data_IF_079793700401
#
_entry.id   IF_079793700401
#
_cell.length_a   1.000
_cell.length_b   1.000
_cell.length_c   1.000
_cell.angle_alpha   90.00
_cell.angle_beta   90.00
_cell.angle_gamma   90.00
#
_symmetry.space_group_name_H-M   'P 1'
#
loop_
_entity.id
_entity.type
_entity.pdbx_description
1 polymer ?
#
# COMPACT_ATOMS: atom_id res chain seq x y z
N UNK A 1 36.80 -63.67 -15.79
CA UNK A 1 35.86 -64.65 -15.29
C UNK A 1 34.63 -63.67 -15.75
N UNK A 2 34.10 -64.20 -16.35
CA UNK A 2 32.19 -64.50 -16.84
C UNK A 2 31.40 -63.71 -16.85
N UNK A 3 30.83 -62.85 -17.79
CA UNK A 3 29.95 -63.30 -18.71
C UNK A 3 28.55 -63.19 -17.94
N UNK A 4 27.50 -62.58 -18.32
CA UNK A 4 26.41 -62.55 -19.48
C UNK A 4 25.79 -61.41 -20.40
N UNK A 5 25.03 -61.37 -21.24
CA UNK A 5 24.44 -60.28 -21.88
C UNK A 5 23.23 -61.23 -21.52
N UNK A 6 22.26 -60.20 -21.55
CA UNK A 6 20.88 -60.84 -22.02
C UNK A 6 20.40 -59.35 -23.00
N UNK A 7 19.88 -59.50 -24.13
CA UNK A 7 19.37 -58.97 -24.67
C UNK A 7 17.69 -59.13 -25.07
N UNK A 8 16.86 -58.17 -24.87
CA UNK A 8 14.91 -58.30 -25.64
C UNK A 8 14.58 -57.33 -25.98
N UNK A 9 14.32 -57.34 -26.79
CA UNK A 9 13.66 -57.08 -28.21
C UNK A 9 12.70 -55.76 -27.96
N UNK A 10 12.43 -55.03 -28.96
CA UNK A 10 11.57 -53.72 -29.59
C UNK A 10 10.26 -54.50 -29.03
N UNK A 11 9.04 -53.86 -29.01
CA UNK A 11 7.84 -53.62 -29.35
C UNK A 11 7.48 -52.43 -29.78
N UNK A 12 6.84 -52.22 -30.96
CA UNK A 12 6.49 -50.85 -31.13
C UNK A 12 5.08 -50.88 -31.17
N UNK A 13 4.39 -50.31 -30.44
CA UNK A 13 2.82 -49.82 -30.62
C UNK A 13 2.93 -48.15 -30.73
N UNK A 14 2.25 -48.05 -32.08
CA UNK A 14 1.77 -46.84 -32.23
C UNK A 14 1.03 -46.73 -31.55
N UNK A 15 0.35 -45.81 -30.90
CA UNK A 15 -0.84 -44.88 -30.44
C UNK A 15 -0.98 -43.71 -30.80
N UNK A 16 -1.90 -43.52 -32.03
CA UNK A 16 -2.44 -42.66 -32.61
C UNK A 16 -3.04 -42.07 -31.64
N UNK A 17 -2.39 -40.68 -30.21
CA UNK A 17 -3.21 -40.00 -29.70
C UNK A 17 -3.88 -38.67 -30.27
N UNK A 18 -4.91 -38.38 -30.50
CA UNK A 18 -5.44 -36.98 -30.78
C UNK A 18 -4.92 -35.91 -29.83
N UNK A 19 -4.27 -35.13 -29.42
CA UNK A 19 -3.78 -34.23 -28.90
C UNK A 19 -5.10 -32.70 -29.17
N UNK A 20 -5.67 -33.09 -28.44
CA UNK A 20 -7.34 -31.65 -28.06
C UNK A 20 -6.32 -31.35 -27.43
N UNK A 21 -5.82 -29.83 -28.22
CA UNK A 21 -4.91 -28.76 -27.65
C UNK A 21 -6.23 -28.32 -26.91
N UNK A 22 -6.86 -28.49 -25.64
CA UNK A 22 -7.57 -27.99 -24.64
C UNK A 22 -7.13 -26.03 -24.12
N UNK A 23 -7.45 -25.47 -25.40
CA UNK A 23 -7.20 -23.74 -25.05
C UNK A 23 -7.74 -23.60 -23.58
N UNK A 24 -6.63 -23.92 -22.39
CA UNK A 24 -7.47 -22.92 -21.36
C UNK A 24 -7.50 -21.51 -21.11
N UNK A 25 -9.12 -21.08 -21.89
CA UNK A 25 -9.26 -19.65 -21.36
C UNK A 25 -8.79 -19.46 -20.63
N UNK A 26 -7.44 -18.72 -19.69
CA UNK A 26 -7.07 -17.99 -18.65
C UNK A 26 -8.74 -17.26 -18.16
N UNK A 27 -9.09 -17.94 -17.33
CA UNK A 27 -10.53 -16.98 -16.34
C UNK A 27 -9.58 -15.82 -16.05
N UNK A 28 -10.34 -14.56 -15.99
CA UNK A 28 -10.15 -13.01 -15.81
C UNK A 28 -9.32 -13.22 -14.36
N UNK A 29 -8.38 -13.44 -14.02
CA UNK A 29 -7.98 -13.19 -12.70
C UNK A 29 -8.91 -12.29 -11.48
N UNK A 30 -9.42 -12.70 -10.66
CA UNK A 30 -10.25 -11.88 -9.36
C UNK A 30 -9.46 -10.85 -9.43
N UNK A 31 -10.05 -9.56 -9.79
CA UNK A 31 -9.15 -8.00 -9.39
C UNK A 31 -9.03 -8.43 -7.92
N UNK A 32 -7.71 -7.73 -7.42
CA UNK A 32 -6.98 -7.65 -6.49
C UNK A 32 -7.91 -6.48 -5.40
N UNK A 33 -8.79 -6.62 -4.75
CA UNK A 33 -9.54 -5.37 -3.98
C UNK A 33 -8.21 -5.20 -3.04
N UNK A 34 -8.13 -4.11 -2.96
CA UNK A 34 -7.11 -3.51 -2.13
C UNK A 34 -7.69 -3.43 -0.87
N UNK A 35 -6.79 -4.17 -0.09
CA UNK A 35 -7.21 -5.02 1.39
C UNK A 35 -8.26 -4.55 1.99
N UNK A 36 -9.44 -3.14 1.75
CA UNK A 36 -10.03 -3.04 3.05
C UNK A 36 -11.60 -3.08 2.45
N UNK A 37 -12.39 -4.17 3.49
CA UNK A 37 -13.68 -4.09 3.00
C UNK A 37 -14.40 -2.77 3.15
N UNK A 38 -14.52 -1.91 2.28
CA UNK A 38 -15.22 -0.31 1.92
C UNK A 38 -16.19 -0.47 1.28
N UNK A 39 -17.45 0.14 1.25
CA UNK A 39 -18.41 0.05 0.43
C UNK A 39 -17.80 1.26 -0.97
N UNK A 40 -16.77 2.39 -0.73
CA UNK A 40 -16.38 2.85 -1.10
C UNK A 40 -14.48 2.57 -1.78
N UNK A 41 -14.41 1.22 -1.85
CA UNK A 41 -13.01 0.93 -2.08
C UNK A 41 -13.04 0.40 -3.37
N UNK A 42 -11.58 1.36 -4.21
CA UNK A 42 -11.35 0.75 -5.42
C UNK A 42 -10.33 0.00 -5.77
N UNK A 43 -10.70 -0.62 -7.14
CA UNK A 43 -10.15 -1.54 -7.99
C UNK A 43 -8.76 -0.83 -8.04
N UNK A 44 -8.14 -2.20 -8.76
CA UNK A 44 -6.64 -1.38 -9.06
C UNK A 44 -6.57 -2.82 -9.64
N UNK A 45 -6.38 -2.13 -11.08
CA UNK A 45 -6.25 -3.23 -12.08
C UNK A 45 -4.65 -3.12 -12.78
N UNK A 46 -3.59 -3.82 -12.66
CA UNK A 46 -2.49 -3.89 -13.73
C UNK A 46 -3.03 -4.09 -15.19
N UNK A 47 -2.13 -2.86 -16.18
CA UNK A 47 -2.31 -2.82 -17.34
C UNK A 47 -2.07 -4.12 -18.19
N UNK A 48 -1.37 -4.72 -17.68
CA UNK A 48 -0.76 -5.97 -17.84
C UNK A 48 -2.16 -6.95 -17.81
N UNK A 49 -3.08 -6.85 -17.22
CA UNK A 49 -4.49 -8.13 -17.79
C UNK A 49 -5.18 -7.88 -18.61
N UNK A 50 -5.18 -6.43 -19.28
CA UNK A 50 -5.36 -6.20 -20.48
C UNK A 50 -5.04 -5.73 -22.03
N UNK A 51 -4.03 -6.37 -21.97
CA UNK A 51 -2.99 -6.96 -23.36
C UNK A 51 -3.93 -6.44 -24.76
N UNK A 52 -5.19 -6.04 -24.56
CA UNK A 52 -5.12 -5.64 -25.89
C UNK A 52 -5.14 -3.84 -26.03
N UNK A 53 -4.99 -3.53 -24.82
CA UNK A 53 -5.29 -2.07 -24.71
C UNK A 53 -3.77 -1.56 -24.48
N UNK A 54 -2.47 -2.40 -24.02
CA UNK A 54 -1.25 -1.89 -24.33
C UNK A 54 -0.80 -1.20 -26.00
N UNK A 55 0.25 -0.32 -24.99
CA UNK A 55 0.78 0.73 -26.21
C UNK A 55 -0.53 1.73 -26.93
N UNK A 56 -1.97 1.63 -26.39
CA UNK A 56 -3.34 2.55 -26.61
C UNK A 56 -2.86 3.96 -25.61
N UNK A 57 -2.82 5.33 -26.27
CA UNK A 57 -2.82 6.44 -25.37
C UNK A 57 -3.84 6.20 -24.78
N UNK A 58 -3.24 6.70 -23.41
CA UNK A 58 -4.11 6.56 -21.59
C UNK A 58 -5.25 7.08 -21.86
N UNK A 59 -5.35 8.26 -22.65
CA UNK A 59 -6.84 9.01 -22.99
C UNK A 59 -7.44 9.03 -23.22
N UNK A 60 -7.58 7.35 -24.60
CA UNK A 60 -7.83 6.73 -24.88
C UNK A 60 -9.23 5.62 -24.39
N UNK A 61 -7.99 5.13 -23.31
CA UNK A 61 -8.30 3.78 -22.67
C UNK A 61 -9.99 4.91 -21.82
N UNK A 62 -10.94 3.89 -21.74
CA UNK A 62 -11.88 4.10 -20.66
C UNK A 62 -12.45 2.82 -20.19
N UNK A 63 -13.19 2.80 -19.35
CA UNK A 63 -13.81 2.18 -18.43
C UNK A 63 -15.40 2.29 -18.22
N UNK A 64 -15.92 1.26 -18.36
CA UNK A 64 -17.69 1.59 -18.94
C UNK A 64 -18.29 0.41 -18.22
N UNK A 65 -19.11 0.34 -17.41
CA UNK A 65 -20.46 -0.30 -16.93
C UNK A 65 -21.41 -0.80 -17.74
N UNK A 66 -22.08 -1.80 -18.06
CA UNK A 66 -23.25 -2.05 -18.09
C UNK A 66 -24.67 -1.94 -17.57
N UNK A 67 -25.46 -0.94 -17.70
CA UNK A 67 -26.41 -0.84 -16.58
C UNK A 67 -27.96 0.12 -17.75
N UNK A 68 -29.16 -0.67 -17.57
CA UNK A 68 -30.00 0.08 -18.15
C UNK A 68 -29.76 -0.41 -19.64
N UNK A 69 -29.31 -1.26 -20.17
CA UNK A 69 -29.18 -2.26 -21.78
C UNK A 69 -28.09 -1.73 -22.25
N UNK A 70 -27.70 -0.23 -21.71
CA UNK A 70 -26.61 0.57 -22.18
C UNK A 70 -24.62 0.24 -21.54
N UNK A 71 -23.97 0.37 -22.65
CA UNK A 71 -22.51 0.74 -21.86
C UNK A 71 -22.40 2.23 -21.57
N UNK A 72 -22.25 2.58 -20.75
CA UNK A 72 -21.62 4.05 -19.59
C UNK A 72 -20.49 4.18 -19.41
N UNK A 73 -19.45 5.07 -19.49
CA UNK A 73 -18.32 5.24 -19.01
C UNK A 73 -18.83 5.33 -17.85
N UNK A 74 -17.37 5.24 -16.85
CA UNK A 74 -17.44 5.03 -15.17
C UNK A 74 -16.13 6.02 -15.33
N UNK A 75 -16.10 6.54 -14.03
CA UNK A 75 -14.57 7.43 -13.62
C UNK A 75 -13.50 6.39 -13.80
N UNK A 76 -12.38 6.82 -13.92
CA UNK A 76 -11.58 5.98 -14.28
C UNK A 76 -10.34 6.88 -13.86
N UNK A 77 -9.12 6.22 -13.15
CA UNK A 77 -7.94 7.04 -13.24
C UNK A 77 -6.96 6.09 -13.63
N UNK A 78 -5.74 6.53 -14.46
CA UNK A 78 -4.42 5.79 -15.00
C UNK A 78 -3.27 6.00 -14.07
N UNK A 79 -2.98 5.44 -13.44
CA UNK A 79 -1.25 5.97 -12.89
C UNK A 79 0.07 5.61 -13.48
N UNK A 80 0.46 5.66 -14.19
CA UNK A 80 1.39 5.77 -15.14
C UNK A 80 2.71 4.82 -13.55
N UNK A 81 3.09 3.92 -14.51
CA UNK A 81 4.68 3.53 -13.37
C UNK A 81 5.87 3.52 -14.36
N UNK A 82 6.86 3.44 -14.15
CA UNK A 82 8.11 2.81 -14.63
C UNK A 82 8.56 1.39 -14.49
N UNK A 83 9.76 0.82 -15.01
CA UNK A 83 10.08 -0.65 -15.38
C UNK A 83 10.59 -0.67 -13.51
N UNK A 84 10.68 -0.34 -12.71
CA UNK A 84 11.18 -0.45 -11.25
C UNK A 84 10.02 -0.52 -10.84
N UNK A 85 8.55 -0.10 -10.95
CA UNK A 85 6.90 -0.70 -10.46
C UNK A 85 6.92 1.33 -9.61
N UNK A 86 7.65 2.22 -9.86
CA UNK A 86 7.36 3.53 -9.60
C UNK A 86 6.60 4.75 -10.03
N UNK A 87 5.72 5.25 -9.61
CA UNK A 87 4.91 6.09 -10.05
C UNK A 87 5.81 7.10 -10.52
N UNK A 88 4.77 7.19 -12.50
CA UNK A 88 5.48 8.56 -12.63
C UNK A 88 4.57 9.67 -12.54
N UNK A 89 5.24 10.32 -11.86
CA UNK A 89 4.38 11.85 -11.15
C UNK A 89 4.45 12.97 -12.05
N UNK A 90 4.49 13.28 -13.68
CA UNK A 90 4.21 13.99 -14.56
C UNK A 90 2.89 14.46 -14.65
N UNK A 91 3.51 15.25 -14.95
CA UNK A 91 2.21 16.08 -15.39
C UNK A 91 2.04 15.65 -17.10
N UNK A 92 0.41 14.96 -17.31
CA UNK A 92 0.67 14.70 -19.20
C UNK A 92 1.10 15.89 -20.55
N UNK A 93 1.36 16.72 -19.82
CA UNK A 93 1.52 18.26 -20.26
C UNK A 93 3.49 17.78 -20.73
N UNK A 94 4.14 17.34 -19.49
CA UNK A 94 5.45 17.29 -19.26
C UNK A 94 6.38 15.78 -20.25
N UNK A 95 5.22 15.66 -21.01
CA UNK A 95 5.69 14.23 -21.78
C UNK A 95 5.84 14.39 -23.58
N UNK A 96 6.52 14.31 -23.70
CA UNK A 96 6.65 14.37 -25.14
C UNK A 96 6.23 13.60 -26.06
N UNK A 97 5.07 13.80 -26.17
CA UNK A 97 3.85 12.72 -27.15
C UNK A 97 2.89 12.22 -26.49
N UNK A 98 1.90 11.42 -26.82
CA UNK A 98 0.78 10.94 -25.92
C UNK A 98 1.32 9.55 -25.07
N UNK A 99 1.19 9.91 -23.72
CA UNK A 99 1.35 8.63 -22.79
C UNK A 99 0.41 7.28 -23.33
N UNK A 100 1.39 6.18 -23.27
CA UNK A 100 0.86 5.08 -24.00
C UNK A 100 0.40 4.04 -22.60
N UNK A 101 -0.38 3.44 -22.46
CA UNK A 101 -0.25 2.20 -21.38
C UNK A 101 0.56 0.98 -22.03
N UNK A 102 1.47 1.28 -20.63
CA UNK A 102 2.03 0.27 -19.89
C UNK A 102 1.63 -0.62 -19.35
N UNK A 103 2.59 -1.68 -18.95
CA UNK A 103 2.33 -3.27 -18.62
C UNK A 103 1.88 -2.79 -17.16
N UNK A 104 2.65 -2.47 -16.65
CA UNK A 104 2.97 -1.71 -15.18
C UNK A 104 2.29 -0.57 -14.50
N UNK A 105 1.69 0.04 -15.56
CA UNK A 105 0.55 1.17 -15.38
C UNK A 105 -1.19 0.57 -14.64
N UNK A 106 -1.30 1.16 -13.42
CA UNK A 106 -2.41 1.01 -12.85
C UNK A 106 -3.67 1.96 -12.90
N UNK A 107 -4.72 0.87 -13.23
CA UNK A 107 -6.01 1.34 -13.85
C UNK A 107 -7.13 0.89 -12.84
N UNK A 108 -7.45 2.64 -11.99
CA UNK A 108 -8.23 2.47 -10.88
C UNK A 108 -10.20 3.01 -11.30
N UNK A 109 -10.74 2.20 -10.82
CA UNK A 109 -12.10 2.62 -10.24
C UNK A 109 -12.79 1.85 -9.07
N UNK A 110 -13.99 2.51 -8.79
CA UNK A 110 -14.81 2.23 -7.79
C UNK A 110 -15.25 0.57 -7.90
N UNK A 111 -15.24 0.00 -6.95
CA UNK A 111 -15.64 -1.70 -6.98
C UNK A 111 -16.95 -1.43 -7.02
N UNK A 112 -18.08 -0.32 -6.51
CA UNK A 112 -19.02 0.30 -6.95
C UNK A 112 -19.70 0.09 -8.44
N UNK A 113 -18.71 0.74 -9.10
CA UNK A 113 -18.92 0.68 -10.50
C UNK A 113 -19.00 -0.57 -11.31
N UNK A 114 -18.91 -2.03 -10.44
CA UNK A 114 -19.12 -2.78 -10.83
C UNK A 114 -20.44 -3.47 -11.27
N UNK A 115 -21.09 -3.84 -12.65
CA UNK A 115 -22.89 -4.10 -12.66
C UNK A 115 -22.87 -5.75 -13.86
N UNK A 116 -24.06 -5.58 -13.90
CA UNK A 116 -24.22 -6.91 -14.66
C UNK A 116 -23.47 -7.09 -15.87
N UNK A 117 -23.47 -8.53 -16.39
CA UNK A 117 -22.47 -9.05 -17.30
C UNK A 117 -23.22 -8.41 -18.87
N UNK A 118 -22.68 -8.36 -19.85
CA UNK A 118 -22.81 -8.12 -20.88
C UNK A 118 -23.79 -9.25 -21.47
N UNK A 119 -25.31 -9.42 -22.02
CA UNK A 119 -25.82 -10.46 -22.23
C UNK A 119 -24.91 -11.02 -23.47
N UNK A 120 -25.03 -12.43 -23.64
CA UNK A 120 -24.61 -12.95 -24.85
C UNK A 120 -25.18 -12.50 -26.41
N UNK A 121 -24.17 -12.08 -27.02
CA UNK A 121 -24.73 -11.94 -28.50
C UNK A 121 -24.87 -10.04 -28.51
N UNK A 122 -24.12 -9.39 -27.31
CA UNK A 122 -24.19 -8.06 -27.29
C UNK A 122 -23.40 -7.45 -28.30
N UNK A 123 -23.45 -6.12 -29.32
CA UNK A 123 -22.26 -6.36 -30.54
C UNK A 123 -21.13 -5.66 -29.09
N UNK A 124 -20.21 -6.22 -29.48
CA UNK A 124 -18.66 -5.52 -28.96
C UNK A 124 -17.69 -5.11 -29.82
N UNK A 125 -16.92 -4.53 -29.49
CA UNK A 125 -15.81 -4.33 -30.62
C UNK A 125 -14.79 -5.12 -29.87
N UNK A 126 -13.62 -5.18 -30.77
CA UNK A 126 -13.01 -6.07 -30.71
C UNK A 126 -11.91 -5.67 -29.61
N UNK A 127 -12.19 -4.40 -28.85
CA UNK A 127 -10.69 -3.69 -28.21
C UNK A 127 -11.80 -3.37 -27.16
N UNK A 128 -12.88 -4.72 -26.90
CA UNK A 128 -13.38 -4.62 -25.47
C UNK A 128 -12.97 -5.96 -24.83
N UNK A 129 -12.05 -5.70 -23.69
CA UNK A 129 -12.05 -6.73 -22.88
C UNK A 129 -13.47 -6.38 -21.68
N UNK A 130 -13.53 -7.69 -20.84
CA UNK A 130 -14.55 -7.83 -19.37
C UNK A 130 -13.05 -8.21 -18.60
N UNK A 131 -13.60 -7.34 -17.49
CA UNK A 131 -12.77 -7.29 -16.21
C UNK A 131 -14.39 -7.87 -15.16
N UNK A 132 -13.77 -8.81 -15.04
CA UNK A 132 -14.78 -9.52 -13.37
C UNK A 132 -14.31 -8.57 -12.06
N UNK A 133 -15.20 -8.16 -11.41
CA UNK A 133 -15.18 -7.98 -10.14
C UNK A 133 -15.90 -8.82 -8.72
N UNK A 134 -15.29 -9.33 -8.22
CA UNK A 134 -15.42 -10.74 -7.45
C UNK A 134 -16.67 -11.75 -8.30
N UNK A 135 -17.53 -12.18 -7.51
CA UNK A 135 -18.35 -13.10 -7.97
C UNK A 135 -19.61 -12.92 -9.34
N UNK A 136 -19.81 -11.55 -9.22
CA UNK A 136 -21.33 -11.15 -9.51
C UNK A 136 -21.01 -9.55 -10.38
N UNK A 137 -19.59 -9.16 -10.38
CA UNK A 137 -19.78 -7.67 -10.49
C UNK A 137 -18.83 -7.70 -11.80
N UNK A 138 -19.14 -6.65 -12.94
CA UNK A 138 -18.12 -6.42 -14.63
C UNK A 138 -18.29 -4.88 -14.99
N UNK A 139 -16.65 -4.60 -15.16
CA UNK A 139 -16.89 -3.65 -15.48
C UNK A 139 -15.68 -3.75 -17.37
N UNK A 140 -15.65 -2.86 -17.75
CA UNK A 140 -15.17 -3.33 -19.26
C UNK A 140 -14.45 -2.38 -20.08
N UNK A 141 -13.16 -2.68 -20.28
CA UNK A 141 -12.37 -1.66 -20.67
C UNK A 141 -12.09 -1.65 -22.31
N UNK A 142 -11.80 -0.06 -22.89
CA UNK A 142 -12.22 -0.26 -24.36
C UNK A 142 -11.59 1.09 -24.83
N UNK A 143 -11.55 1.67 -25.94
CA UNK A 143 -11.24 2.55 -26.61
C UNK A 143 -11.74 3.82 -27.18
N UNK A 144 -12.12 4.85 -25.97
CA UNK A 144 -13.17 5.36 -26.66
C UNK A 144 -12.61 6.80 -26.02
N UNK A 145 -13.23 7.56 -26.90
CA UNK A 145 -12.46 9.43 -27.07
C UNK A 145 -13.60 10.03 -25.67
N UNK A 146 -14.44 9.17 -25.01
CA UNK A 146 -15.26 9.77 -24.03
C UNK A 146 -15.15 9.51 -22.49
N UNK A 147 -14.39 10.29 -21.94
CA UNK A 147 -14.33 10.43 -20.73
C UNK A 147 -15.74 10.50 -19.69
N UNK A 148 -15.56 9.80 -18.26
CA UNK A 148 -17.16 10.13 -17.74
C UNK A 148 -16.26 11.52 -17.25
N UNK A 149 -17.27 12.49 -16.79
CA UNK A 149 -17.40 13.21 -16.22
C UNK A 149 -17.09 13.30 -14.37
N UNK A 150 -15.67 13.54 -14.18
CA UNK A 150 -15.35 13.45 -12.67
C UNK A 150 -16.67 13.93 -11.74
N UNK A 151 -17.03 13.17 -10.36
CA UNK A 151 -18.10 14.03 -9.43
C UNK A 151 -17.17 15.15 -9.23
N UNK A 152 -18.17 16.08 -8.63
CA UNK A 152 -18.19 17.18 -8.78
C UNK A 152 -17.48 17.96 -7.59
N UNK A 153 -17.46 16.59 -6.86
CA UNK A 153 -16.40 16.66 -5.02
C UNK A 153 -15.51 14.86 -5.42
N UNK A 154 -14.04 15.10 -5.40
CA UNK A 154 -13.33 14.54 -5.42
C UNK A 154 -13.32 13.83 -4.40
N UNK A 155 -13.40 12.21 -3.89
CA UNK A 155 -13.40 11.88 -2.70
C UNK A 155 -12.24 11.40 -1.49
N UNK A 156 -11.11 12.27 -2.12
CA UNK A 156 -9.96 11.98 -1.59
C UNK A 156 -9.28 13.25 -2.07
N UNK A 157 -8.49 14.29 -1.06
CA UNK A 157 -8.33 15.90 -1.62
C UNK A 157 -7.23 16.36 -0.89
N UNK A 158 -6.13 16.33 -1.67
CA UNK A 158 -4.72 16.94 -1.24
C UNK A 158 -4.95 18.55 -0.72
N UNK A 159 -4.97 19.19 0.04
CA UNK A 159 -4.97 20.67 1.51
C UNK A 159 -3.53 21.10 0.95
N UNK A 160 -2.93 21.60 -0.15
CA UNK A 160 -1.49 22.06 -0.20
C UNK A 160 -1.42 23.06 1.09
N UNK A 161 -2.23 23.76 1.29
CA UNK A 161 -1.65 24.84 2.99
C UNK A 161 -1.72 24.51 3.75
N UNK A 162 -1.94 23.22 4.69
CA UNK A 162 -1.68 22.46 5.44
C UNK A 162 -0.89 21.26 5.30
N UNK A 163 -0.67 21.24 3.74
CA UNK A 163 0.38 19.78 3.67
C UNK A 163 -0.45 18.30 4.15
N UNK A 164 -1.73 18.31 3.96
CA UNK A 164 -2.91 17.43 4.36
C UNK A 164 -4.03 16.49 3.41
N UNK A 165 -4.32 15.62 3.46
CA UNK A 165 -5.10 14.67 2.59
C UNK A 165 -6.44 14.73 3.53
N UNK A 166 -7.58 15.21 2.51
CA UNK A 166 -8.87 14.90 3.22
C UNK A 166 -9.51 13.79 2.64
N UNK A 167 -10.46 12.65 3.19
CA UNK A 167 -11.30 11.84 2.43
C UNK A 167 -12.60 12.24 3.37
N UNK A 168 -13.61 11.55 2.73
CA UNK A 168 -15.05 11.20 3.40
C UNK A 168 -14.69 10.41 5.04
N UNK A 169 -13.73 9.45 4.92
CA UNK A 169 -13.77 8.94 6.33
C UNK A 169 -12.57 9.66 6.96
N UNK A 170 -11.44 9.89 6.63
CA UNK A 170 -10.20 10.47 7.44
C UNK A 170 -9.95 11.95 6.78
N UNK A 171 -9.31 12.32 7.74
CA UNK A 171 -8.01 13.68 7.60
C UNK A 171 -6.84 13.06 7.81
N UNK A 172 -5.47 13.41 7.33
CA UNK A 172 -4.32 12.56 7.82
C UNK A 172 -3.08 14.20 7.08
N UNK A 173 -2.82 14.95 8.21
CA UNK A 173 -1.21 15.47 7.63
C UNK A 173 -0.28 15.24 8.37
N UNK A 174 0.91 15.93 7.44
CA UNK A 174 2.24 15.48 7.46
C UNK A 174 3.16 16.66 8.41
N UNK A 175 4.38 16.42 8.96
CA UNK A 175 5.18 16.78 9.70
C UNK A 175 5.79 17.95 8.58
N UNK A 176 5.34 19.41 8.95
CA UNK A 176 6.21 20.14 8.54
C UNK A 176 7.52 20.29 8.09
N UNK A 177 8.53 19.41 9.29
CA UNK A 177 10.16 19.27 8.82
C UNK A 177 10.63 17.68 8.40
N UNK A 178 9.53 17.31 8.34
CA UNK A 178 9.61 15.50 7.54
C UNK A 178 8.31 15.19 7.11
N UNK A 179 8.22 15.79 5.90
CA UNK A 179 6.65 15.79 4.95
C UNK A 179 6.67 14.51 5.12
N UNK A 180 7.55 13.12 5.23
CA UNK A 180 7.21 11.60 5.47
C UNK A 180 6.28 11.05 6.45
N UNK A 181 6.32 11.92 7.69
CA UNK A 181 5.73 11.24 8.72
C UNK A 181 4.88 12.40 8.73
N UNK A 182 3.50 11.32 9.05
CA UNK A 182 1.92 11.35 9.23
C UNK A 182 1.83 11.98 10.83
N UNK A 183 1.78 12.88 11.02
CA UNK A 183 1.68 13.78 12.42
C UNK A 183 0.04 14.20 13.34
N UNK A 184 -0.70 13.95 12.37
CA UNK A 184 -1.70 14.09 12.55
C UNK A 184 -2.72 13.54 11.77
N UNK A 185 -4.17 12.58 12.57
CA UNK A 185 -5.34 12.04 12.10
C UNK A 185 -6.57 12.32 12.95
N UNK A 186 -7.48 12.63 12.10
CA UNK A 186 -8.68 12.45 12.28
C UNK A 186 -9.75 11.90 11.58
N UNK A 187 -10.65 11.54 12.80
CA UNK A 187 -11.63 10.69 12.17
C UNK A 187 -12.92 11.78 11.55
N UNK A 188 -13.80 11.37 10.52
CA UNK A 188 -14.86 12.32 10.23
C UNK A 188 -15.96 11.96 11.10
N UNK A 189 -16.47 13.05 11.40
CA UNK A 189 -17.49 13.11 12.59
C UNK A 189 -18.89 13.16 11.98
N UNK A 190 -18.63 14.26 10.95
CA UNK A 190 -20.00 14.68 9.94
C UNK A 190 -19.60 15.23 8.58
N UNK A 191 -20.66 15.29 8.11
CA UNK A 191 -20.13 15.81 6.91
C UNK A 191 -19.14 17.41 6.88
N UNK A 192 -19.20 18.23 7.91
CA UNK A 192 -19.20 19.27 7.85
C UNK A 192 -17.55 19.24 9.51
N UNK A 193 -17.50 18.45 10.29
CA UNK A 193 -16.95 17.91 11.52
C UNK A 193 -15.51 17.38 11.46
N UNK A 194 -14.62 17.20 11.91
CA UNK A 194 -13.76 16.39 12.23
C UNK A 194 -13.64 16.28 14.19
N UNK A 195 -13.32 14.55 14.52
CA UNK A 195 -13.20 14.33 15.85
C UNK A 195 -11.66 15.18 16.22
N UNK A 196 -11.26 15.39 17.27
CA UNK A 196 -9.96 15.79 17.47
C UNK A 196 -9.12 15.08 17.05
N UNK A 197 -7.44 15.69 16.72
CA UNK A 197 -6.41 14.83 16.83
C UNK A 197 -6.11 13.93 17.29
N UNK A 198 -5.97 12.40 17.14
CA UNK A 198 -5.36 11.54 17.94
C UNK A 198 -4.11 10.95 17.69
N UNK A 199 -3.64 11.59 16.73
CA UNK A 199 -1.99 10.90 16.35
C UNK A 199 -1.06 12.08 17.10
N UNK A 200 -0.13 11.78 17.71
CA UNK A 200 1.09 12.61 17.77
C UNK A 200 2.07 12.31 16.57
N UNK A 201 2.24 11.16 16.46
CA UNK A 201 3.43 11.13 15.31
C UNK A 201 3.71 9.77 14.85
N UNK A 202 4.17 9.37 13.45
CA UNK A 202 4.87 8.72 13.28
C UNK A 202 6.03 8.64 13.31
N UNK A 203 6.98 7.45 14.09
CA UNK A 203 8.35 8.02 14.24
C UNK A 203 8.76 6.74 13.10
N UNK A 204 10.28 6.76 12.62
CA UNK A 204 10.84 6.16 12.14
C UNK A 204 12.20 5.97 12.46
N UNK A 205 12.95 5.21 13.11
CA UNK A 205 14.37 4.75 13.63
C UNK A 205 14.83 3.76 13.10
N UNK A 206 16.17 3.75 13.04
CA UNK A 206 17.32 2.61 12.94
C UNK A 206 18.40 2.72 13.92
N UNK A 207 18.32 1.31 14.26
CA UNK A 207 19.56 1.43 15.59
C UNK A 207 20.60 -0.04 14.65
N UNK A 208 21.40 -0.37 15.09
CA UNK A 208 22.23 -1.33 14.89
C UNK A 208 23.69 -1.52 15.43
N UNK A 209 24.61 -2.20 14.85
CA UNK A 209 26.01 -1.98 14.57
C UNK A 209 26.90 -1.90 13.40
N UNK A 210 27.59 -0.89 13.36
CA UNK A 210 28.64 -0.58 12.29
C UNK A 210 30.05 -1.32 12.64
N UNK A 211 30.39 -2.23 11.09
CA UNK A 211 31.92 -2.48 11.24
C UNK A 211 32.32 -3.33 12.37
N UNK A 212 31.04 -4.19 13.02
CA UNK A 212 30.83 -4.87 14.30
C UNK A 212 31.52 -4.31 15.51
N UNK A 213 31.54 -3.28 15.72
CA UNK A 213 31.71 -2.68 17.44
C UNK A 213 31.13 -1.35 17.42
N UNK A 214 30.77 -0.67 16.35
CA UNK A 214 30.39 0.87 16.26
C UNK A 214 28.66 1.01 16.52
N UNK A 215 28.17 0.90 17.80
CA UNK A 215 26.86 1.20 17.54
C UNK A 215 26.18 2.47 17.21
N UNK A 216 25.10 2.20 16.38
CA UNK A 216 24.47 3.60 15.69
C UNK A 216 23.22 3.36 16.19
N UNK A 217 22.51 4.59 15.82
CA UNK A 217 21.22 5.11 16.11
C UNK A 217 20.85 6.43 15.61
N UNK A 218 19.94 6.40 14.72
CA UNK A 218 19.30 7.39 13.64
C UNK A 218 17.90 7.65 14.20
N UNK A 219 17.20 8.77 14.43
CA UNK A 219 15.71 9.08 14.73
C UNK A 219 15.61 9.95 13.74
N UNK A 220 14.10 10.64 13.68
CA UNK A 220 13.67 11.97 13.17
C UNK A 220 14.79 12.88 13.02
N UNK A 221 15.49 13.29 13.61
CA UNK A 221 16.74 14.39 13.67
C UNK A 221 17.79 14.08 12.96
N UNK A 222 17.94 12.73 12.40
CA UNK A 222 18.73 12.45 11.44
C UNK A 222 18.38 12.41 9.71
N UNK A 223 17.24 13.13 10.14
CA UNK A 223 16.29 12.29 8.69
C UNK A 223 16.21 14.56 7.72
N UNK A 224 16.76 14.33 6.65
CA UNK A 224 16.33 14.93 5.31
C UNK A 224 15.16 15.09 4.85
N UNK A 225 14.34 15.35 4.42
CA UNK A 225 12.66 14.96 4.12
C UNK A 225 12.43 16.47 3.48
N UNK A 226 11.95 16.24 1.75
CA UNK A 226 10.93 17.32 1.48
C UNK A 226 9.82 16.40 0.70
N UNK A 227 8.90 17.31 0.56
CA UNK A 227 7.88 17.15 -0.50
C UNK A 227 8.15 17.36 -1.83
N UNK A 228 8.22 16.30 -2.84
CA UNK A 228 9.09 16.59 -4.32
C UNK A 228 7.21 16.65 -5.32
N UNK A 229 6.71 15.70 -5.22
CA UNK A 229 5.40 15.66 -5.95
C UNK A 229 4.02 14.99 -5.09
N UNK A 230 2.65 15.78 -5.62
CA UNK A 230 1.89 15.43 -5.84
C UNK A 230 1.14 15.18 -7.18
N UNK A 231 0.07 13.93 -7.34
CA UNK A 231 -0.22 13.88 -7.91
C UNK A 231 -2.16 13.80 -7.66
N UNK A 232 -2.60 14.87 -8.22
CA UNK A 232 -4.52 14.76 -7.51
C UNK A 232 -5.28 13.55 -8.90
N UNK A 233 -5.76 13.13 -8.90
CA UNK A 233 -6.70 12.13 -9.67
C UNK A 233 -7.93 12.66 -8.85
N UNK A 234 -9.29 12.03 -9.66
CA UNK A 234 -10.38 12.00 -9.28
C UNK A 234 -11.06 10.60 -8.18
N UNK A 235 -10.22 9.78 -8.06
CA UNK A 235 -10.39 9.06 -7.17
C UNK A 235 -9.25 8.81 -6.13
N UNK A 236 -8.27 8.80 -6.61
CA UNK A 236 -7.14 8.40 -5.30
C UNK A 236 -5.91 9.81 -5.31
N UNK A 237 -5.43 9.83 -4.19
CA UNK A 237 -4.07 11.40 -4.57
C UNK A 237 -2.59 10.49 -4.19
N UNK A 238 -1.43 10.49 -5.21
CA UNK A 238 -0.72 10.11 -4.90
C UNK A 238 0.75 11.10 -4.56
N UNK A 239 1.39 11.34 -3.50
CA UNK A 239 1.92 11.95 -2.31
C UNK A 239 3.26 11.27 -2.36
N UNK A 240 4.39 12.21 -3.31
CA UNK A 240 6.15 11.59 -2.76
C UNK A 240 6.96 12.42 -2.12
N UNK A 241 7.43 12.05 -0.96
CA UNK A 241 8.82 12.74 -0.91
C UNK A 241 10.26 12.16 -0.80
N UNK A 242 11.09 12.80 -1.07
CA UNK A 242 12.63 12.27 -1.22
C UNK A 242 13.24 12.66 0.68
N UNK A 243 13.73 11.34 0.59
CA UNK A 243 14.38 11.32 2.32
C UNK A 243 15.55 10.93 1.97
N UNK A 244 16.39 11.50 3.44
CA UNK A 244 17.79 10.22 2.96
C UNK A 244 17.94 10.98 4.55
N UNK A 245 19.05 10.32 5.34
CA UNK A 245 19.33 9.82 6.80
C UNK A 245 21.16 10.13 6.69
N UNK A 246 21.05 10.49 8.10
CA UNK A 246 22.53 10.82 8.28
C UNK A 246 23.15 10.10 8.56
N UNK A 247 24.38 9.53 8.16
CA UNK A 247 24.80 8.08 8.38
C UNK A 247 26.13 8.51 9.20
N UNK A 248 26.39 9.22 9.12
CA UNK A 248 27.55 9.83 10.02
C UNK A 248 28.46 11.23 9.78
N UNK A 249 28.66 11.82 10.58
CA UNK A 249 28.90 13.83 10.02
C UNK A 249 27.64 14.28 8.90
N UNK A 250 28.62 14.29 7.99
CA UNK A 250 27.68 15.24 6.75
C UNK A 250 27.46 13.47 5.83
N UNK A 251 27.83 12.59 6.21
CA UNK A 251 27.39 11.16 4.85
C UNK A 251 26.21 11.18 5.25
N UNK A 252 25.07 11.19 4.11
CA UNK A 252 23.76 10.93 4.10
C UNK A 252 23.92 9.71 3.14
N UNK A 253 22.71 8.78 3.81
CA UNK A 253 22.29 7.46 2.51
C UNK A 253 21.94 8.04 0.96
N UNK A 254 21.70 7.69 0.02
CA UNK A 254 21.09 7.90 -0.93
C UNK A 254 19.71 8.31 -1.10
N UNK A 255 19.32 8.85 -1.63
CA UNK A 255 17.67 9.04 -1.92
C UNK A 255 16.93 8.23 -1.37
N UNK A 256 15.99 8.04 -0.52
CA UNK A 256 14.81 7.21 -0.59
C UNK A 256 13.65 8.38 -0.66
N UNK A 257 12.80 7.26 -1.24
CA UNK A 257 11.68 7.72 -1.98
C UNK A 257 9.93 7.16 -0.92
N UNK A 258 9.25 7.54 -0.61
CA UNK A 258 7.79 7.28 -0.06
C UNK A 258 7.01 7.98 -0.49
N UNK A 259 6.03 7.17 -1.28
CA UNK A 259 4.85 7.17 -1.73
C UNK A 259 3.79 7.10 -1.19
N UNK A 260 2.67 7.98 -0.59
CA UNK A 260 1.48 8.17 -0.21
C UNK A 260 0.72 7.69 -1.30
N UNK A 261 -0.16 6.37 -1.29
CA UNK A 261 -1.25 6.45 -2.47
C UNK A 261 -2.59 6.67 -1.45
N UNK A 262 -3.31 7.53 -1.38
CA UNK A 262 -4.14 8.05 -0.65
C UNK A 262 -5.90 7.48 -1.54
N UNK A 263 -6.44 7.02 -0.80
CA UNK A 263 -7.64 6.65 -1.42
C UNK A 263 -9.22 6.74 -0.05
N UNK A 264 -10.18 6.87 -0.68
CA UNK A 264 -11.05 6.95 0.33
C UNK A 264 -11.37 6.54 1.76
N UNK A 265 -11.07 5.60 1.98
CA UNK A 265 -10.94 4.66 3.21
C UNK A 265 -10.06 3.90 3.36
N UNK A 266 -8.39 4.24 2.71
CA UNK A 266 -7.34 3.02 3.00
C UNK A 266 -6.38 4.54 2.45
N UNK A 267 -5.12 4.36 2.83
CA UNK A 267 -3.73 4.71 2.22
C UNK A 267 -2.71 3.36 2.24
N UNK A 268 -1.84 3.52 1.50
CA UNK A 268 -0.38 2.96 0.69
C UNK A 268 0.76 4.02 1.04
N UNK A 269 1.56 3.47 2.30
CA UNK A 269 2.86 4.05 2.31
C UNK A 269 3.51 2.99 1.72
N UNK A 270 4.00 3.33 0.37
CA UNK A 270 5.32 2.64 -0.77
C UNK A 270 5.93 3.38 0.08
N UNK A 271 7.28 2.73 0.58
CA UNK A 271 8.88 2.94 0.69
C UNK A 271 9.44 2.43 -0.45
N UNK A 272 9.98 2.90 -0.99
CA UNK A 272 10.93 2.24 -2.41
C UNK A 272 12.76 2.34 -1.66
N UNK A 273 13.02 1.16 -1.80
CA UNK A 273 14.14 0.82 -1.42
C UNK A 273 15.41 0.84 -2.60
N UNK A 274 16.28 1.71 -2.98
CA UNK A 274 16.90 1.66 -3.93
C UNK A 274 18.35 2.25 -3.24
N UNK A 275 18.75 1.09 -3.06
CA UNK A 275 20.02 1.53 -1.91
C UNK A 275 21.47 0.52 -2.89
N UNK A 276 21.91 1.12 -3.71
CA UNK A 276 23.35 1.34 -4.80
C UNK A 276 24.45 0.22 -4.33
N UNK A 277 24.76 -0.05 -2.83
CA UNK A 277 25.67 -0.99 -2.38
C UNK A 277 25.10 -2.01 -1.14
N UNK A 278 25.95 -2.59 -1.29
CA UNK A 278 25.81 -3.72 -0.02
C UNK A 278 25.79 -3.23 1.23
N UNK A 279 24.59 -3.25 2.21
CA UNK A 279 24.94 -2.72 3.43
C UNK A 279 25.55 -3.48 4.27
N UNK A 280 25.29 -4.74 4.33
CA UNK A 280 26.23 -6.03 5.03
C UNK A 280 27.64 -5.29 5.02
N UNK A 281 28.59 -4.62 3.91
CA UNK A 281 29.76 -4.61 4.14
C UNK A 281 30.03 -3.27 5.28
N UNK A 282 28.94 -2.40 5.75
CA UNK A 282 29.21 -1.40 6.42
C UNK A 282 28.62 -1.57 7.69
N UNK A 283 27.60 -2.51 7.67
CA UNK A 283 26.20 -2.96 8.92
C UNK A 283 26.70 -4.24 9.02
N UNK A 284 26.84 -4.88 10.46
CA UNK A 284 26.69 -6.14 10.87
C UNK A 284 25.00 -6.65 11.49
N UNK A 285 24.41 -5.48 11.63
CA UNK A 285 22.82 -5.69 12.46
C UNK A 285 22.55 -4.11 11.76
N UNK A 286 21.23 -4.60 11.57
CA UNK A 286 20.15 -3.14 10.90
C UNK A 286 18.64 -3.54 11.44
N UNK A 287 18.47 -2.85 12.24
CA UNK A 287 16.68 -3.27 12.73
C UNK A 287 16.38 -1.21 12.84
N UNK A 288 15.10 -1.68 12.03
CA UNK A 288 14.29 -0.24 11.80
C UNK A 288 13.04 -0.20 12.75
N UNK A 289 12.26 0.54 13.32
CA UNK A 289 10.99 0.84 13.52
C UNK A 289 10.26 2.12 13.04
N UNK A 290 9.28 1.26 12.83
CA UNK A 290 8.29 2.08 12.02
C UNK A 290 7.18 2.13 12.75
N UNK A 291 6.48 2.91 13.56
CA UNK A 291 5.78 3.48 14.85
C UNK A 291 4.22 3.91 14.30
N UNK A 292 3.84 4.21 15.00
CA UNK A 292 2.86 5.10 14.96
C UNK A 292 2.49 5.55 16.50
N UNK A 293 2.13 6.74 17.21
CA UNK A 293 2.30 7.41 18.58
C UNK A 293 1.07 7.60 18.47
N UNK A 294 0.36 7.36 19.94
CA UNK A 294 -1.01 7.85 20.00
C UNK A 294 -1.10 9.17 21.13
N UNK A 295 -1.73 10.05 20.83
CA UNK A 295 -2.18 10.76 22.05
C UNK A 295 -2.82 10.28 23.18
N UNK A 296 -2.63 10.93 23.94
CA UNK A 296 -3.36 10.45 25.35
C UNK A 296 -3.45 11.63 26.09
N UNK A 297 -4.92 12.14 25.62
CA UNK A 297 -5.35 13.43 26.15
C UNK A 297 -6.85 13.37 26.36
N UNK A 298 -7.39 13.85 27.82
CA UNK A 298 -8.90 14.25 27.74
C UNK A 298 -9.48 14.08 26.88
N UNK A 299 -10.99 13.71 26.65
CA UNK A 299 -11.94 13.60 25.36
C UNK A 299 -11.83 12.73 24.35
N UNK A 300 -10.25 11.97 24.44
CA UNK A 300 -10.09 10.62 23.18
C UNK A 300 -10.77 9.46 23.78
N UNK A 301 -11.13 8.89 22.78
CA UNK A 301 -11.45 7.38 23.20
C UNK A 301 -10.44 6.72 23.82
N UNK A 302 -10.90 6.00 24.28
CA UNK A 302 -9.47 4.83 24.70
C UNK A 302 -9.30 3.32 23.63
N UNK A 303 -8.27 3.04 23.43
CA UNK A 303 -7.64 2.09 22.09
C UNK A 303 -7.37 1.10 22.78
N UNK A 304 -7.69 0.40 21.54
CA UNK A 304 -6.85 -1.22 22.06
C UNK A 304 -6.51 -1.78 20.62
N UNK A 305 -5.67 -2.26 21.15
CA UNK A 305 -4.73 -2.98 19.83
C UNK A 305 -4.83 -4.32 20.03
N UNK A 306 -5.10 -4.90 18.62
CA UNK A 306 -5.07 -7.07 18.17
C UNK A 306 -4.44 -6.97 17.55
N UNK A 307 -4.08 -8.11 17.01
CA UNK A 307 -3.28 -8.65 16.17
C UNK A 307 -4.13 -10.01 16.20
N UNK A 308 -3.68 -11.00 14.53
CA UNK A 308 -4.29 -12.09 14.67
C UNK A 308 -3.74 -13.26 15.71
N UNK A 309 -2.62 -13.55 16.45
CA UNK A 309 -2.48 -13.94 17.77
C UNK A 309 -2.40 -13.58 18.87
N UNK A 310 -3.15 -11.84 19.10
CA UNK A 310 -4.04 -11.11 20.25
C UNK A 310 -5.50 -10.77 19.84
N UNK A 311 -5.92 -11.70 19.99
CA UNK A 311 -7.31 -11.25 19.20
C UNK A 311 -8.47 -10.01 20.58
N UNK A 312 -8.54 -11.16 21.77
CA UNK A 312 -8.70 -10.28 23.18
C UNK A 312 -8.14 -9.01 23.37
N UNK A 313 -7.32 -8.08 22.63
CA UNK A 313 -7.60 -6.96 22.51
C UNK A 313 -6.49 -6.50 23.99
N UNK A 314 -5.31 -5.39 23.41
CA UNK A 314 -4.52 -4.81 24.47
C UNK A 314 -4.83 -3.57 24.75
N UNK A 315 -5.60 -2.92 25.77
CA UNK A 315 -5.73 -1.20 26.15
C UNK A 315 -4.58 -0.25 26.03
N UNK A 316 -4.76 0.03 25.33
CA UNK A 316 -3.39 1.35 25.54
C UNK A 316 -3.64 2.27 27.14
N UNK A 317 -3.06 1.69 27.71
CA UNK A 317 -3.51 2.96 29.23
C UNK A 317 -1.93 3.17 30.13
N UNK A 318 -0.64 3.45 29.27
CA UNK A 318 0.52 3.95 29.51
C UNK A 318 1.10 2.75 30.37
N UNK A 319 0.66 1.37 30.58
CA UNK A 319 1.41 0.74 31.36
C UNK A 319 1.84 -0.91 30.03
N UNK A 320 2.88 -1.24 30.29
CA UNK A 320 3.29 -2.37 29.97
C UNK A 320 2.90 -3.56 30.86
N UNK A 321 2.39 -4.55 30.04
CA UNK A 321 1.53 -6.21 30.46
C UNK A 321 2.63 -7.37 29.60
N UNK A 322 2.22 -8.43 30.75
CA UNK A 322 3.07 -9.76 30.18
C UNK A 322 2.51 -9.70 28.47
N UNK A 323 1.05 -9.63 28.28
CA UNK A 323 0.73 -10.11 27.43
C UNK A 323 1.11 -8.96 25.94
N UNK A 324 1.35 -7.74 26.67
CA UNK A 324 1.96 -6.60 25.44
C UNK A 324 3.45 -7.04 25.48
N UNK A 325 4.21 -7.57 26.44
CA UNK A 325 5.65 -8.08 25.97
C UNK A 325 5.72 -9.31 24.76
N UNK A 326 4.44 -10.01 25.25
CA UNK A 326 4.46 -10.82 24.24
C UNK A 326 4.31 -10.67 22.64
N UNK A 327 3.32 -9.22 23.23
CA UNK A 327 3.20 -9.01 21.34
C UNK A 327 4.35 -8.73 20.66
N UNK A 328 5.33 -7.59 21.68
CA UNK A 328 6.86 -8.09 20.73
C UNK A 328 7.42 -8.86 20.10
N UNK A 329 7.11 -10.43 20.98
CA UNK A 329 7.68 -11.66 19.93
C UNK A 329 6.66 -11.88 19.09
N UNK A 330 5.73 -11.57 18.41
CA UNK A 330 5.30 -11.89 17.03
C UNK A 330 5.68 -11.70 16.10
N UNK A 331 5.89 -12.68 15.13
CA UNK A 331 6.70 -12.40 13.90
C UNK A 331 5.45 -12.50 13.20
N UNK A 332 4.56 -10.93 12.62
CA UNK A 332 3.08 -11.04 12.27
C UNK A 332 3.33 -9.92 11.34
N UNK A 333 2.61 -9.69 10.11
CA UNK A 333 2.36 -8.51 9.31
C UNK A 333 1.11 -7.48 9.33
N UNK A 334 0.35 -8.25 10.41
CA UNK A 334 -0.69 -7.51 10.90
C UNK A 334 -0.63 -7.31 12.16
N UNK A 335 -1.63 -5.98 12.24
CA UNK A 335 -2.00 -5.70 13.65
C UNK A 335 -3.49 -4.42 13.29
N UNK A 336 -4.47 -4.48 14.31
CA UNK A 336 -5.34 -2.98 14.20
C UNK A 336 -5.62 -2.48 15.32
N UNK A 337 -5.65 -1.59 15.13
CA UNK A 337 -6.19 -0.11 16.59
C UNK A 337 -7.43 0.13 17.07
N UNK A 338 -8.02 -0.05 17.84
CA UNK A 338 -9.54 -0.03 17.43
C UNK A 338 -10.23 1.01 18.79
N UNK A 339 -11.01 2.13 18.37
CA UNK A 339 -11.71 3.35 19.39
C UNK A 339 -12.95 3.05 19.04
N UNK A 340 -13.67 3.93 19.53
CA UNK A 340 -15.04 3.97 20.32
C UNK A 340 -15.59 4.49 18.60
N UNK A 341 -14.47 5.60 17.81
CA UNK A 341 -14.98 6.20 16.45
C UNK A 341 -14.39 5.50 14.89
N UNK A 342 -13.66 4.14 15.37
CA UNK A 342 -13.46 3.39 14.32
C UNK A 342 -11.82 2.70 14.62
N UNK A 343 -12.19 2.10 13.58
CA UNK A 343 -10.59 0.97 13.84
C UNK A 343 -9.56 1.25 12.34
N UNK A 344 -8.39 1.35 12.80
CA UNK A 344 -7.16 1.29 11.63
C UNK A 344 -6.76 0.14 12.15
N UNK A 345 -6.93 -0.53 10.85
CA UNK A 345 -5.96 -2.06 10.07
C UNK A 345 -4.20 -1.75 9.39
N UNK A 346 -3.53 -2.05 9.58
CA UNK A 346 -2.45 -2.20 9.40
C UNK A 346 -2.00 -3.53 8.92
N UNK A 347 -1.31 -3.57 7.54
CA UNK A 347 -0.77 -4.55 7.07
C UNK A 347 0.73 -4.31 6.85
N UNK A 348 1.68 -4.95 6.51
CA UNK A 348 3.26 -5.14 5.86
C UNK A 348 3.02 -5.67 5.01
N UNK A 349 3.44 -5.14 3.80
CA UNK A 349 3.56 -6.59 2.65
C UNK A 349 4.93 -6.08 2.35
N UNK A 350 6.05 -7.47 2.27
CA UNK A 350 7.63 -7.54 2.27
C UNK A 350 7.31 -8.55 1.15
N UNK A 351 7.85 -7.85 0.47
CA UNK A 351 8.41 -8.96 -1.17
C UNK A 351 8.91 -10.48 -0.61
N UNK A 352 8.95 -11.28 -1.45
CA UNK A 352 9.28 -12.40 -1.13
C UNK A 352 10.96 -12.97 -0.90
N UNK A 353 11.48 -11.91 -2.47
CA UNK A 353 12.77 -11.68 -2.48
C UNK A 353 13.81 -10.82 -1.76
N UNK A 354 12.75 -10.19 -0.39
CA UNK A 354 13.57 -9.13 -0.26
C UNK A 354 13.74 -9.42 1.70
N UNK A 355 14.67 -9.94 1.95
CA UNK A 355 15.37 -10.67 3.18
C UNK A 355 14.58 -9.74 4.37
N UNK A 356 14.64 -8.70 4.78
CA UNK A 356 13.73 -8.36 6.20
C UNK A 356 12.78 -9.15 6.89
N UNK A 357 12.86 -9.31 7.70
CA UNK A 357 11.57 -9.99 9.00
C UNK A 357 11.05 -9.10 9.76
N UNK A 358 9.66 -9.11 9.71
CA UNK A 358 9.04 -8.04 10.21
C UNK A 358 8.44 -9.09 11.75
N UNK A 359 8.81 -8.08 12.56
CA UNK A 359 8.31 -8.11 14.60
C UNK A 359 7.30 -6.98 14.37
N UNK A 360 5.89 -7.64 15.26
CA UNK A 360 5.33 -6.72 15.97
C UNK A 360 6.00 -6.31 16.95
N UNK A 361 5.48 -4.53 17.24
CA UNK A 361 6.01 -3.53 18.60
C UNK A 361 5.43 -2.84 19.34
N UNK A 362 5.03 -2.80 20.52
CA UNK A 362 4.23 -1.92 20.77
C UNK A 362 5.28 -1.47 22.19
N UNK A 363 5.14 -0.41 22.27
CA UNK A 363 5.24 0.27 23.21
C UNK A 363 4.72 1.07 24.19
N UNK A 364 3.65 0.92 25.28
CA UNK A 364 3.04 1.43 26.10
C UNK A 364 3.43 2.16 27.56
N UNK A 365 4.30 2.69 27.84
CA UNK A 365 5.03 3.55 28.93
C UNK A 365 4.83 4.70 29.05
N UNK A 366 4.43 5.10 29.74
CA UNK A 366 3.97 6.16 30.10
C UNK A 366 5.68 7.33 30.57
N UNK A 367 6.47 5.98 31.37
CA UNK A 367 7.25 6.58 32.00
C UNK A 367 8.99 6.34 31.53
N UNK A 368 8.52 6.13 30.13
CA UNK A 368 10.08 6.09 29.43
C UNK A 368 9.81 7.52 28.75
N UNK A 369 10.93 8.27 29.18
CA UNK A 369 10.83 9.79 28.12
C UNK A 369 12.75 9.57 27.52
N UNK A 370 12.52 9.26 25.96
CA UNK A 370 13.44 9.16 24.85
C UNK A 370 13.63 9.98 23.54
N UNK A 371 13.84 11.60 24.13
CA UNK A 371 13.50 12.41 22.96
C UNK A 371 14.43 12.38 21.41
N UNK A 372 14.67 12.47 20.44
CA UNK A 372 12.82 13.54 20.02
C UNK A 372 11.51 12.07 20.28
N UNK A 373 12.00 11.10 20.49
CA UNK A 373 10.61 9.92 19.77
C UNK A 373 9.47 9.70 21.07
N UNK A 374 9.96 9.93 22.36
CA UNK A 374 8.93 9.77 23.95
C UNK A 374 8.99 11.07 24.48
N UNK A 375 8.09 11.92 24.18
CA UNK A 375 7.46 12.98 25.24
C UNK A 375 6.97 12.14 26.29
N UNK A 376 7.33 13.12 27.62
CA UNK A 376 6.32 12.87 29.01
C UNK A 376 4.91 12.96 28.61
N UNK A 377 3.89 11.83 28.67
CA UNK A 377 2.92 11.61 28.73
C UNK A 377 2.06 11.36 27.29
N UNK A 378 3.12 10.41 26.82
CA UNK A 378 3.37 9.71 25.67
C UNK A 378 3.28 8.25 25.56
N UNK A 379 2.20 7.79 24.75
CA UNK A 379 2.29 6.20 25.54
C UNK A 379 1.62 5.78 24.22
N UNK A 380 1.71 4.19 24.20
CA UNK A 380 0.84 3.36 23.01
C UNK A 380 1.17 3.39 21.53
N UNK A 381 2.64 3.63 21.65
CA UNK A 381 3.40 3.40 20.05
C UNK A 381 3.76 2.09 19.55
N UNK A 382 2.60 2.00 18.76
CA UNK A 382 2.70 0.57 17.73
C UNK A 382 2.78 0.53 16.49
N UNK A 383 3.71 -0.65 16.05
CA UNK A 383 3.82 -0.75 14.75
C UNK A 383 4.98 -1.76 14.32
N UNK A 384 5.79 -1.73 13.54
CA UNK A 384 7.09 -2.68 13.18
C UNK A 384 7.95 -2.45 13.59
N UNK A 385 9.20 -3.90 14.54
CA UNK A 385 10.10 -4.11 14.12
C UNK A 385 10.99 -4.57 13.10
N UNK A 386 11.14 -4.21 12.04
CA UNK A 386 12.46 -4.97 11.28
C UNK A 386 13.70 -4.90 11.45
N UNK A 387 14.24 -6.09 10.84
CA UNK A 387 15.64 -6.94 11.26
C UNK A 387 16.26 -6.90 9.52
N UNK A 388 17.52 -7.57 9.57
CA UNK A 388 17.47 -7.92 8.39
C UNK A 388 18.30 -7.56 7.15
N UNK A 389 17.96 -5.85 7.53
CA UNK A 389 18.02 -4.63 6.86
C UNK A 389 20.01 -5.09 6.28
N UNK A 390 20.70 -5.71 6.33
CA UNK A 390 22.63 -5.42 6.26
C UNK A 390 22.67 -6.45 5.11
N UNK A 391 21.20 -7.34 4.80
CA UNK A 391 21.45 -8.29 3.88
C UNK A 391 20.33 -7.93 2.68
N UNK A 392 20.19 -6.77 2.20
CA UNK A 392 19.57 -6.20 1.28
C UNK A 392 20.44 -6.24 0.12
N UNK A 393 20.12 -6.82 -1.24
CA UNK A 393 21.07 -6.49 -2.44
C UNK A 393 20.59 -4.74 -2.80
N UNK A 394 21.25 -5.18 -4.16
CA UNK A 394 21.33 -3.72 -5.15
C UNK A 394 20.22 -3.17 -6.01
N UNK A 395 18.96 -4.13 -5.85
CA UNK A 395 17.71 -3.96 -6.65
C UNK A 395 16.65 -3.11 -5.80
N UNK A 396 15.66 -2.41 -6.42
CA UNK A 396 15.00 -1.90 -6.14
C UNK A 396 13.73 -2.90 -5.54
N UNK A 397 13.20 -2.63 -4.29
CA UNK A 397 12.35 -2.74 -3.10
C UNK A 397 11.62 -1.95 -3.29
N UNK A 398 9.70 -2.30 -3.10
CA UNK A 398 9.01 -1.85 -2.51
C UNK A 398 8.35 -2.56 -0.89
N UNK A 399 8.86 -1.87 -0.30
CA UNK A 399 8.22 -1.89 1.43
C UNK A 399 7.09 -1.30 1.44
N UNK A 400 5.32 -2.19 1.27
CA UNK A 400 4.49 -1.42 1.24
C UNK A 400 3.65 -1.34 2.86
N UNK A 401 3.28 -0.41 3.54
CA UNK A 401 2.09 -0.37 4.61
C UNK A 401 0.70 -0.22 4.20
N UNK A 402 0.26 -0.91 3.92
CA UNK A 402 -1.49 -0.53 3.53
C UNK A 402 -2.05 -0.77 5.18
N UNK A 403 -2.75 0.41 5.40
CA UNK A 403 -3.63 1.49 6.37
C UNK A 403 -5.43 1.32 5.93
N UNK A 404 -6.38 0.79 6.72
CA UNK A 404 -7.63 0.85 6.34
C UNK A 404 -7.95 1.27 7.66
N UNK A 405 -8.49 2.20 7.46
CA UNK A 405 -10.02 3.01 8.40
C UNK A 405 -11.34 2.55 7.70
N UNK A 406 -12.07 1.88 9.53
CA UNK A 406 -13.08 1.37 9.34
C UNK A 406 -13.98 2.18 10.17
N UNK A 407 -15.04 3.31 10.03
CA UNK A 407 -15.52 4.04 11.12
C UNK A 407 -16.34 3.05 11.54
N UNK A 408 -16.97 3.49 12.99
CA UNK A 408 -17.62 3.19 13.58
C UNK A 408 -18.98 2.56 13.63
N UNK A 409 -19.79 3.22 12.80
CA UNK A 409 -20.65 2.91 11.94
C UNK A 409 -21.15 1.87 10.83
N UNK A 410 -20.01 1.67 10.26
CA UNK A 410 -19.82 0.76 9.52
C UNK A 410 -19.52 -0.23 9.76
N UNK A 411 -18.95 -0.66 11.18
CA UNK A 411 -18.42 -1.65 12.00
C UNK A 411 -19.57 -2.58 12.42
N UNK A 412 -20.73 -1.52 12.82
CA UNK A 412 -22.57 -1.77 13.22
C UNK A 412 -22.95 -2.46 12.03
N UNK A 413 -23.44 -2.46 11.36
CA UNK A 413 -23.82 -3.06 9.74
C UNK A 413 -23.66 -4.74 9.63
N UNK A 414 -24.85 -5.02 9.70
CA UNK A 414 -24.94 -6.43 10.32
C UNK A 414 -24.72 -7.55 8.87
#
# INVERSE_FOLDING_TARGET
>A
MHHQQAVRRACVLACTGWLFLSAALAQPGAVPVSGCASPDALAVVPAAQLPALLGKPVQQVTLLQYRDSELSPIVTQIDQRDQDGRYLLKDVSDQDGPALLGPDDEIVFRLSDGAARLPAGFPRAESLVEIAIGETGWVYAGLSGRAAQPPARARTRYLPDTDSIETDVYKIGFAERHPFLIDRFQWRLDDRHWHPNSLDAMKIRHQGVMFGFIPFRRTSKDYSSRLTRVKTGPLRVIRRTENSVRIFWQLKTPALYVDYVMMPGSFVMDTIVDIPFNLGLFFSHVETLTTIDWLDTPGLPQLTIRSPAATSGLPVNGRMSHAKTRFNQLSDTRFSVHSAWGSVYVQLDIPDDFPIKPWLFLSDRADVIDPPENQPGQFGNVGYRTTGWENIDTEVHHLKFTTCMIPADVQQAP
#
